data_IF_397131079909
#
_entry.id   IF_397131079909
#
_cell.length_a   1.000
_cell.length_b   1.000
_cell.length_c   1.000
_cell.angle_alpha   90.00
_cell.angle_beta   90.00
_cell.angle_gamma   90.00
#
_symmetry.space_group_name_H-M   'P 1'
#
loop_
_entity.id
_entity.type
_entity.pdbx_description
1 polymer ?
#
# COMPACT_ATOMS: atom_id res chain seq x y z
N UNK A 1 0.56 27.44 32.11
CA UNK A 1 0.36 26.89 30.65
C UNK A 1 1.57 26.47 29.64
N UNK A 2 2.63 26.55 30.24
CA UNK A 2 3.58 25.89 29.05
C UNK A 2 3.64 24.20 29.93
N UNK A 3 3.62 24.06 31.07
CA UNK A 3 3.64 22.73 31.63
C UNK A 3 2.57 22.14 31.57
N UNK A 4 1.35 22.55 31.44
CA UNK A 4 0.10 21.73 30.96
C UNK A 4 0.35 21.63 29.43
N UNK A 5 0.84 21.92 28.87
CA UNK A 5 0.84 21.56 27.87
C UNK A 5 1.78 20.68 26.90
N UNK A 6 2.64 20.32 27.94
CA UNK A 6 3.48 19.15 28.01
C UNK A 6 3.13 18.24 28.81
N UNK A 7 2.76 18.45 29.08
CA UNK A 7 1.43 17.49 30.42
C UNK A 7 1.07 16.44 29.28
N UNK A 8 -0.44 17.35 28.79
CA UNK A 8 -0.99 17.09 27.78
C UNK A 8 -0.14 16.13 26.53
N UNK A 9 0.77 17.07 26.33
CA UNK A 9 1.82 16.25 24.61
C UNK A 9 2.32 14.86 25.36
N UNK A 10 2.52 14.41 26.78
CA UNK A 10 3.14 13.19 27.12
C UNK A 10 2.23 12.44 27.23
N UNK A 11 0.77 12.57 27.69
CA UNK A 11 -0.47 11.48 27.86
C UNK A 11 -0.84 11.50 26.19
N UNK A 12 -0.91 12.15 25.59
CA UNK A 12 -0.93 11.62 24.43
C UNK A 12 0.04 11.00 23.42
N UNK A 13 1.30 11.16 23.86
CA UNK A 13 2.54 9.91 23.41
C UNK A 13 2.01 8.98 24.39
N UNK A 14 1.87 8.74 25.21
CA UNK A 14 1.43 7.43 26.05
C UNK A 14 0.50 6.60 25.38
N UNK A 15 -0.76 7.34 25.24
CA UNK A 15 -1.72 7.06 24.70
C UNK A 15 -1.62 6.67 23.02
N UNK A 16 -0.86 6.86 22.45
CA UNK A 16 -0.59 6.45 21.09
C UNK A 16 0.38 5.09 21.00
N UNK A 17 1.31 5.34 22.23
CA UNK A 17 2.06 3.73 22.68
C UNK A 17 0.96 2.47 22.67
N UNK A 18 0.19 2.93 23.40
CA UNK A 18 -0.52 2.08 24.10
C UNK A 18 -1.31 1.17 23.04
N UNK A 19 -2.41 2.32 22.27
CA UNK A 19 -2.84 1.90 21.38
C UNK A 19 -1.89 1.19 20.23
N UNK A 20 -0.57 1.50 20.23
CA UNK A 20 0.55 0.73 19.24
C UNK A 20 0.43 -0.83 19.87
N UNK A 21 1.03 -0.42 21.05
CA UNK A 21 1.11 -1.63 21.61
C UNK A 21 -0.06 -3.18 21.71
N UNK A 22 -1.86 -2.49 21.71
CA UNK A 22 -2.95 -3.32 21.87
C UNK A 22 -2.49 -3.93 20.44
N UNK A 23 -2.62 -3.29 19.14
CA UNK A 23 -2.41 -3.20 17.93
C UNK A 23 -1.32 -4.05 17.68
N UNK A 24 -0.12 -4.51 17.95
CA UNK A 24 0.64 -5.60 18.01
C UNK A 24 0.30 -6.83 18.55
N UNK A 25 -0.79 -7.15 19.95
CA UNK A 25 -1.18 -8.26 20.21
C UNK A 25 -2.35 -8.81 19.46
N UNK A 26 -2.52 -7.55 18.31
CA UNK A 26 -4.00 -8.21 17.45
C UNK A 26 -3.66 -9.73 16.38
N UNK A 27 -3.96 -10.88 15.77
CA UNK A 27 -3.66 -11.52 14.72
C UNK A 27 -3.87 -10.65 13.38
N UNK A 28 -2.46 -10.71 12.83
CA UNK A 28 -1.83 -10.51 11.48
C UNK A 28 -3.25 -10.07 10.94
N UNK A 29 -4.06 -11.31 10.32
CA UNK A 29 -5.02 -11.29 9.35
C UNK A 29 -5.59 -10.08 9.67
N UNK A 30 -6.45 -9.97 11.11
CA UNK A 30 -7.39 -8.78 11.09
C UNK A 30 -7.08 -7.56 11.39
N UNK A 31 -5.85 -7.23 11.57
CA UNK A 31 -5.18 -6.10 11.22
C UNK A 31 -5.10 -5.77 9.69
N UNK A 32 -4.57 -6.83 8.71
CA UNK A 32 -4.61 -6.70 7.31
C UNK A 32 -6.01 -6.20 6.78
N UNK A 33 -7.20 -7.19 7.61
CA UNK A 33 -8.61 -6.90 7.24
C UNK A 33 -8.80 -5.50 7.20
N UNK A 34 -8.51 -4.97 8.41
CA UNK A 34 -9.18 -3.52 8.74
C UNK A 34 -7.95 -2.63 8.20
N UNK A 35 -7.03 -2.91 7.76
CA UNK A 35 -6.68 -1.74 6.97
C UNK A 35 -6.42 -1.79 5.36
N UNK A 36 -7.04 -2.88 4.67
CA UNK A 36 -7.53 -2.93 3.65
C UNK A 36 -8.90 -1.99 3.52
N UNK A 37 -9.81 -2.02 4.26
CA UNK A 37 -10.87 -1.06 4.58
C UNK A 37 -10.73 0.51 4.52
N UNK A 38 -9.30 0.78 5.38
CA UNK A 38 -9.11 1.62 5.67
C UNK A 38 -8.31 3.07 4.87
N UNK A 39 -8.15 1.79 3.19
CA UNK A 39 -7.36 2.27 2.42
C UNK A 39 -7.64 3.14 1.85
N UNK A 40 -8.97 3.63 2.08
CA UNK A 40 -10.00 4.14 1.18
C UNK A 40 -11.08 5.01 2.05
N UNK A 41 -10.30 5.08 2.80
CA UNK A 41 -10.91 6.34 4.18
C UNK A 41 -10.29 8.19 3.27
N UNK A 42 -10.85 9.23 3.53
CA UNK A 42 -10.92 10.52 3.16
C UNK A 42 -9.60 10.74 3.62
N UNK A 43 -9.71 9.93 5.28
CA UNK A 43 -8.51 10.96 6.00
C UNK A 43 -7.08 10.43 5.52
N UNK A 44 -6.12 10.97 4.75
CA UNK A 44 -4.79 10.66 4.41
C UNK A 44 -3.81 10.10 5.35
N UNK A 45 -3.97 10.75 6.93
CA UNK A 45 -3.16 10.35 8.15
C UNK A 45 -3.40 8.36 7.98
N UNK A 46 -5.04 8.35 7.93
CA UNK A 46 -5.75 6.80 8.29
C UNK A 46 -5.17 6.39 6.90
N UNK A 47 -5.54 6.27 5.51
CA UNK A 47 -5.10 5.88 4.67
C UNK A 47 -3.16 5.39 5.11
N UNK A 48 -2.90 6.00 5.37
CA UNK A 48 -1.24 5.94 5.40
C UNK A 48 -0.79 5.03 6.51
N UNK A 49 -1.27 5.27 7.51
CA UNK A 49 -1.76 4.16 8.47
C UNK A 49 -1.95 1.99 8.23
N UNK A 50 -3.03 2.60 7.21
CA UNK A 50 -3.32 1.50 6.83
C UNK A 50 -2.36 1.12 5.62
N UNK A 51 -2.11 1.51 4.85
CA UNK A 51 -1.01 1.66 3.72
C UNK A 51 0.35 1.00 4.25
N UNK A 52 1.00 1.56 5.74
CA UNK A 52 1.90 0.83 5.96
C UNK A 52 2.08 -0.44 6.57
N UNK A 53 0.72 -0.88 7.24
CA UNK A 53 0.44 -1.81 7.74
C UNK A 53 -0.15 -3.07 6.60
N UNK A 54 -0.63 -2.68 5.54
CA UNK A 54 -0.63 -3.65 4.38
C UNK A 54 0.94 -4.00 4.03
N UNK A 55 1.54 -2.69 3.69
CA UNK A 55 3.17 -2.59 3.00
C UNK A 55 3.81 -3.74 3.77
N UNK A 56 3.78 -4.03 5.19
CA UNK A 56 4.42 -4.59 6.53
C UNK A 56 3.96 -6.02 6.60
N UNK A 57 2.90 -6.24 6.07
CA UNK A 57 1.86 -7.78 5.64
C UNK A 57 2.16 -8.74 4.30
N UNK A 58 1.61 -7.72 3.86
CA UNK A 58 1.68 -8.68 2.28
C UNK A 58 3.21 -8.84 1.47
N UNK A 59 3.98 -7.90 1.97
CA UNK A 59 5.61 -7.95 1.73
C UNK A 59 6.13 -9.45 2.28
N UNK A 60 5.50 -10.01 3.24
CA UNK A 60 6.17 -11.21 4.18
C UNK A 60 5.25 -12.24 3.98
N UNK A 61 4.04 -12.27 3.49
CA UNK A 61 3.22 -13.65 3.67
C UNK A 61 2.36 -13.36 2.65
N UNK A 62 2.23 -14.47 1.46
CA UNK A 62 1.38 -15.02 0.67
C UNK A 62 0.20 -15.09 0.82
N UNK A 63 -0.19 -15.46 2.04
CA UNK A 63 -1.82 -15.37 2.33
C UNK A 63 -2.22 -14.02 2.42
N UNK A 64 -1.68 -13.10 3.12
CA UNK A 64 -2.08 -12.07 3.15
C UNK A 64 -1.91 -10.81 1.85
N UNK A 65 -1.30 -11.02 1.19
CA UNK A 65 -1.30 -10.99 -0.12
C UNK A 65 -2.59 -11.24 -1.10
N UNK A 66 -2.77 -12.73 -0.89
CA UNK A 66 -3.48 -13.22 -1.65
C UNK A 66 -5.20 -12.64 -0.93
N UNK A 67 -4.95 -12.80 0.31
CA UNK A 67 -6.16 -12.23 1.24
C UNK A 67 -6.86 -10.84 0.47
N UNK A 68 -5.44 -9.97 0.50
CA UNK A 68 -5.66 -8.23 -0.34
C UNK A 68 -6.16 -8.23 -1.84
N UNK A 69 -5.41 -9.29 -2.53
CA UNK A 69 -5.73 -9.57 -3.66
C UNK A 69 -7.52 -10.08 -4.00
N UNK A 70 -7.76 -11.16 -3.27
CA UNK A 70 -8.98 -11.70 -3.46
C UNK A 70 -10.36 -10.88 -3.12
N UNK A 71 -9.77 -9.91 -2.25
CA UNK A 71 -10.95 -9.05 -1.47
C UNK A 71 -10.43 -7.46 -2.26
N UNK A 72 -10.30 -7.27 -3.33
CA UNK A 72 -10.28 -6.05 -4.61
C UNK A 72 -9.40 -5.04 -4.14
N UNK A 73 -8.32 -5.31 -3.78
CA UNK A 73 -7.23 -4.51 -2.87
C UNK A 73 -6.42 -3.92 -3.55
N UNK A 74 -6.32 -4.94 -5.26
CA UNK A 74 -5.44 -3.99 -6.26
C UNK A 74 -6.51 -2.61 -6.75
N UNK A 75 -7.34 -2.85 -7.41
CA UNK A 75 -8.10 -1.73 -7.57
C UNK A 75 -8.55 -0.94 -6.04
N UNK A 76 -8.57 -1.36 -5.07
CA UNK A 76 -8.38 -0.08 -4.29
C UNK A 76 -7.42 0.61 -4.20
N UNK A 77 -6.01 0.05 -4.37
CA UNK A 77 -4.73 0.72 -4.21
C UNK A 77 -4.50 1.38 -5.49
N UNK A 78 -4.99 1.11 -6.86
CA UNK A 78 -5.21 1.89 -7.91
C UNK A 78 -5.79 3.49 -7.64
N UNK A 79 -7.08 3.30 -7.49
CA UNK A 79 -7.65 3.89 -6.51
C UNK A 79 -7.49 5.30 -5.65
N UNK A 80 -6.70 4.48 -5.01
CA UNK A 80 -6.14 5.68 -3.75
C UNK A 80 -4.54 6.09 -4.38
N UNK A 81 -3.83 5.48 -5.64
CA UNK A 81 -2.63 6.17 -6.00
C UNK A 81 -3.75 7.48 -6.81
N UNK A 82 -4.59 7.10 -7.85
CA UNK A 82 -5.03 8.25 -8.58
C UNK A 82 -5.56 9.45 -7.87
N UNK A 83 -6.16 9.08 -6.27
CA UNK A 83 -6.50 10.20 -5.52
C UNK A 83 -5.13 11.41 -4.98
N UNK A 84 -3.90 10.82 -5.10
CA UNK A 84 -2.70 11.13 -4.92
C UNK A 84 -2.05 12.13 -5.65
N UNK A 85 -2.83 12.41 -7.02
CA UNK A 85 -1.94 13.48 -7.97
C UNK A 85 -2.45 14.76 -7.59
N UNK A 86 -2.20 15.31 -6.48
CA UNK A 86 -2.51 16.48 -6.06
C UNK A 86 -1.78 17.45 -4.91
N UNK A 87 -0.41 17.08 -4.45
CA UNK A 87 0.64 17.66 -3.96
C UNK A 87 1.27 17.01 -2.62
N UNK A 88 2.40 17.22 -2.00
CA UNK A 88 3.39 16.93 -1.03
C UNK A 88 2.89 15.88 -0.51
N UNK A 89 2.09 16.04 0.38
CA UNK A 89 1.21 15.17 1.46
C UNK A 89 0.56 13.43 0.41
N UNK A 90 0.76 13.67 -0.87
CA UNK A 90 0.47 12.45 -1.73
C UNK A 90 1.76 11.12 -1.67
N UNK A 91 3.03 11.96 -1.65
CA UNK A 91 4.19 10.97 -1.68
C UNK A 91 4.39 10.17 -0.53
N UNK A 92 3.86 10.51 0.65
CA UNK A 92 4.33 9.61 1.65
C UNK A 92 3.29 8.36 1.89
N UNK A 93 1.88 8.23 1.14
CA UNK A 93 1.09 7.51 0.48
C UNK A 93 1.53 6.54 -0.73
N UNK A 94 2.02 7.07 -1.60
CA UNK A 94 2.09 6.45 -3.08
C UNK A 94 3.04 5.39 -3.33
N UNK A 95 4.69 5.63 -1.71
CA UNK A 95 5.62 5.06 -1.62
C UNK A 95 4.91 3.98 -1.74
N UNK A 96 3.98 3.72 -0.13
CA UNK A 96 3.65 2.01 0.36
C UNK A 96 2.48 1.74 -0.22
N UNK A 97 1.76 2.44 -1.19
CA UNK A 97 1.11 1.71 -2.20
C UNK A 97 1.46 1.23 -3.66
N UNK A 98 2.85 1.91 -4.26
CA UNK A 98 3.95 0.97 -4.91
C UNK A 98 4.24 -0.41 -4.66
N UNK A 99 4.86 -0.21 -3.06
CA UNK A 99 5.62 -1.45 -2.46
C UNK A 99 4.63 -2.64 -2.07
N UNK A 100 3.73 -2.32 -1.66
CA UNK A 100 1.87 -3.46 -1.89
C UNK A 100 2.30 -3.83 -3.15
N UNK A 101 1.53 -3.27 -4.12
CA UNK A 101 1.42 -3.68 -5.54
C UNK A 101 2.63 -4.27 -5.68
N UNK A 102 3.72 -3.70 -5.54
CA UNK A 102 5.00 -4.53 -6.02
C UNK A 102 5.22 -5.82 -5.57
N UNK A 103 4.67 -5.93 -4.21
CA UNK A 103 5.15 -7.41 -2.88
C UNK A 103 3.86 -8.30 -3.37
N UNK A 104 2.54 -7.93 -4.30
CA UNK A 104 1.36 -8.65 -4.27
C UNK A 104 2.11 -9.59 -6.21
N UNK A 105 2.65 -8.54 -6.56
CA UNK A 105 2.84 -9.61 -8.21
C UNK A 105 4.18 -10.21 -8.09
N UNK A 106 5.23 -10.10 -7.20
CA UNK A 106 5.92 -10.86 -6.76
C UNK A 106 5.08 -12.77 -7.04
N UNK A 107 4.11 -13.11 -6.15
CA UNK A 107 3.72 -14.36 -5.80
C UNK A 107 2.69 -14.55 -7.33
N UNK A 108 3.40 -16.12 -7.60
CA UNK A 108 3.20 -16.28 -8.97
C UNK A 108 1.42 -16.93 -9.10
N UNK A 109 0.36 -17.13 -7.91
CA UNK A 109 -0.59 -17.26 -7.64
C UNK A 109 -1.81 -15.82 -8.29
N UNK A 110 -0.96 -14.99 -7.35
CA UNK A 110 -1.76 -13.84 -7.44
C UNK A 110 -1.33 -13.09 -9.52
N UNK A 111 -0.73 -13.54 -10.13
CA UNK A 111 0.13 -13.03 -10.75
C UNK A 111 -0.54 -14.05 -11.91
N UNK A 112 -1.21 -14.80 -12.21
CA UNK A 112 -1.74 -15.95 -12.78
C UNK A 112 -3.12 -15.76 -13.20
N UNK A 113 -3.94 -15.01 -11.83
CA UNK A 113 -5.08 -14.15 -11.55
C UNK A 113 -5.24 -13.34 -12.47
N UNK A 114 -4.31 -12.47 -12.52
CA UNK A 114 -4.80 -11.73 -13.27
C UNK A 114 -4.96 -11.29 -15.23
N UNK A 115 -6.10 -11.04 -15.30
CA UNK A 115 -6.32 -11.41 -16.99
C UNK A 115 -5.51 -10.29 -17.61
N UNK A 116 -5.29 -10.17 -19.05
CA UNK A 116 -4.68 -10.07 -20.06
C UNK A 116 -5.00 -8.39 -20.16
N UNK A 117 -6.57 -7.85 -19.97
CA UNK A 117 -6.86 -6.15 -20.11
C UNK A 117 -6.84 -5.76 -18.80
N UNK A 118 -6.35 -6.86 -17.66
CA UNK A 118 -5.76 -5.92 -16.45
C UNK A 118 -4.57 -5.63 -16.36
N UNK A 119 -3.86 -6.57 -17.08
CA UNK A 119 -2.54 -6.86 -16.61
C UNK A 119 -1.78 -5.09 -17.95
N UNK A 120 -2.07 -5.10 -18.59
CA UNK A 120 -2.40 -3.77 -20.02
C UNK A 120 -2.72 -2.54 -19.08
N UNK A 121 -3.98 -2.35 -18.33
CA UNK A 121 -4.36 -1.51 -17.12
C UNK A 121 -3.58 -0.87 -16.10
N UNK A 122 -3.05 -2.01 -15.78
CA UNK A 122 -1.57 -1.76 -14.58
C UNK A 122 -0.35 -1.08 -15.45
N UNK A 123 -0.01 -1.85 -16.32
CA UNK A 123 1.31 -1.17 -16.97
C UNK A 123 1.25 0.26 -17.32
N UNK A 124 -0.22 0.44 -17.85
CA UNK A 124 -0.37 1.94 -18.43
C UNK A 124 -0.18 2.50 -17.21
N UNK A 125 -1.05 2.65 -15.94
CA UNK A 125 -0.97 3.18 -15.05
C UNK A 125 0.36 3.09 -14.28
N UNK A 126 1.06 1.97 -14.39
CA UNK A 126 2.58 2.44 -14.26
C UNK A 126 3.33 2.91 -14.75
N UNK A 127 3.17 3.30 -16.13
CA UNK A 127 4.22 4.20 -16.50
C UNK A 127 3.61 6.05 -16.07
N UNK A 128 2.18 6.06 -16.26
CA UNK A 128 1.77 7.09 -16.01
C UNK A 128 2.16 7.79 -14.29
N UNK A 129 2.36 6.93 -13.60
CA UNK A 129 3.07 7.27 -11.78
C UNK A 129 4.34 7.35 -11.79
N UNK A 130 5.26 6.44 -12.91
CA UNK A 130 6.25 6.66 -12.78
C UNK A 130 6.55 8.11 -13.50
N UNK A 131 5.86 8.84 -14.18
CA UNK A 131 6.06 10.08 -14.99
C UNK A 131 5.71 11.21 -13.67
N UNK A 132 4.80 10.88 -13.37
CA UNK A 132 4.48 12.05 -12.08
C UNK A 132 5.21 12.04 -10.58
N UNK A 133 5.74 10.73 -10.56
CA UNK A 133 6.41 10.57 -9.08
C UNK A 133 8.27 9.90 -9.74
N UNK A 134 8.41 10.42 -10.88
CA UNK A 134 10.46 10.07 -11.33
C UNK A 134 11.51 10.14 -10.66
N UNK A 135 11.03 11.52 -9.46
CA UNK A 135 12.23 11.71 -8.38
C UNK A 135 12.06 10.89 -7.32
N UNK A 136 11.35 10.46 -7.04
CA UNK A 136 11.23 9.31 -6.08
C UNK A 136 11.92 7.73 -6.39
N UNK A 137 12.49 7.09 -6.16
CA UNK A 137 13.62 6.33 -6.81
C UNK A 137 13.42 5.04 -6.16
N UNK A 138 12.16 4.97 -5.04
CA UNK A 138 11.71 4.03 -4.68
C UNK A 138 10.26 3.73 -5.27
N UNK A 139 9.49 4.58 -5.75
CA UNK A 139 8.40 4.58 -6.53
C UNK A 139 8.97 4.12 -8.10
N UNK A 140 9.68 4.86 -8.27
CA UNK A 140 10.10 4.21 -9.58
C UNK A 140 10.84 2.57 -10.36
N UNK A 141 11.61 2.29 -8.83
CA UNK A 141 11.77 1.28 -8.77
C UNK A 141 11.17 -0.01 -8.61
N UNK A 142 9.73 0.17 -7.79
CA UNK A 142 8.46 -0.58 -7.13
C UNK A 142 7.75 -0.65 -9.06
N UNK A 143 7.24 0.11 -9.60
CA UNK A 143 6.85 0.08 -10.71
C UNK A 143 7.12 -0.35 -11.89
N UNK A 144 8.79 -0.46 -12.22
CA UNK A 144 9.81 -0.91 -12.83
C UNK A 144 9.77 -2.44 -13.18
N UNK A 145 9.43 -2.86 -11.56
CA UNK A 145 9.17 -4.47 -10.89
C UNK A 145 8.17 -4.91 -11.47
N UNK A 146 7.25 -3.91 -11.24
CA UNK A 146 5.93 -4.38 -11.60
C UNK A 146 5.69 -4.69 -13.18
N UNK A 147 6.11 -3.65 -13.92
CA UNK A 147 6.19 -3.69 -15.21
C UNK A 147 6.58 -4.93 -16.17
N UNK A 148 8.02 -5.07 -15.58
CA UNK A 148 8.86 -6.24 -16.05
C UNK A 148 8.19 -7.71 -15.44
N UNK A 149 7.64 -7.92 -14.48
CA UNK A 149 7.18 -8.82 -14.03
C UNK A 149 5.70 -9.35 -14.47
N UNK A 150 4.90 -8.54 -15.32
CA UNK A 150 3.82 -8.53 -15.85
C UNK A 150 4.03 -8.73 -17.28
N UNK A 151 5.04 -8.42 -17.68
CA UNK A 151 5.81 -8.79 -19.30
C UNK A 151 5.98 -10.08 -19.20
N UNK A 152 7.10 -10.33 -18.25
CA UNK A 152 7.70 -11.79 -18.62
C UNK A 152 6.15 -12.66 -18.77
N UNK A 153 5.38 -12.46 -18.13
CA UNK A 153 4.11 -13.82 -18.68
C UNK A 153 3.51 -13.32 -20.03
N UNK A 154 4.11 -12.86 -20.78
CA UNK A 154 3.72 -12.40 -22.30
C UNK A 154 4.14 -13.17 -23.53
N UNK A 155 5.59 -14.28 -22.65
CA UNK A 155 5.83 -15.31 -23.52
C UNK A 155 5.18 -16.74 -23.50
N UNK A 156 4.76 -16.49 -24.51
CA UNK A 156 4.25 -17.95 -24.59
C UNK A 156 5.31 -19.04 -25.02
N UNK A 157 4.50 -20.15 -24.06
CA UNK A 157 5.80 -21.54 -23.86
C UNK A 157 5.31 -21.93 -24.93
#
# INVERSE_FOLDING_TARGET
>A
MRKILATNRVERQSLILAEDRLELARPIMDRVKDALQELSSESLFIRLKAANVLRKFVGLSELCAQYVFDNGGLECILDSLDGCNRGVGSTEVVIPLCSIMCSMIKFKTIKHKLGEERRKDMVQRCFHFMAAFYRISEVFMDLSTIVLALEENCKPT
#
